data_IF_001416499442
#
_entry.id   IF_001416499442
#
_cell.length_a   1.000
_cell.length_b   1.000
_cell.length_c   1.000
_cell.angle_alpha   90.00
_cell.angle_beta   90.00
_cell.angle_gamma   90.00
#
_symmetry.space_group_name_H-M   'P 1'
#
loop_
_entity.id
_entity.type
_entity.pdbx_description
1 polymer ?
#
# COMPACT_ATOMS: atom_id res chain seq x y z
N UNK A 1 0.28 8.32 -9.77
CA UNK A 1 -1.01 7.08 -9.71
C UNK A 1 -2.26 7.81 -9.48
N UNK A 2 -3.69 7.40 -10.26
CA UNK A 2 -4.65 7.79 -9.46
C UNK A 2 -4.81 6.75 -8.64
N UNK A 3 -5.86 7.06 -7.75
CA UNK A 3 -5.40 6.41 -6.37
C UNK A 3 -7.44 6.07 -6.48
N UNK A 4 -8.14 5.15 -6.54
CA UNK A 4 -9.19 4.82 -6.26
C UNK A 4 -9.49 5.25 -4.58
N UNK A 5 -11.20 5.99 -5.01
CA UNK A 5 -11.68 6.95 -3.87
C UNK A 5 -11.81 6.34 -2.70
N UNK A 6 -12.39 5.09 -3.07
CA UNK A 6 -12.32 4.21 -1.87
C UNK A 6 -10.95 3.37 -1.21
N UNK A 7 -10.04 3.37 -2.15
CA UNK A 7 -8.82 2.97 -1.44
C UNK A 7 -8.05 4.22 -0.31
N UNK A 8 -8.84 5.10 -0.46
CA UNK A 8 -8.26 6.02 0.30
C UNK A 8 -8.52 6.17 1.79
N UNK A 9 -9.50 5.28 1.87
CA UNK A 9 -9.93 4.99 3.59
C UNK A 9 -9.14 3.54 4.38
N UNK A 10 -9.17 2.77 2.89
CA UNK A 10 -8.27 1.55 3.98
C UNK A 10 -6.75 1.54 3.82
N UNK A 11 -6.35 2.87 3.29
CA UNK A 11 -4.78 2.83 3.21
C UNK A 11 -4.49 3.68 4.44
N UNK A 12 -5.66 4.63 4.47
CA UNK A 12 -5.32 5.50 5.62
C UNK A 12 -5.29 4.43 7.29
N UNK A 13 -6.57 3.42 7.10
CA UNK A 13 -6.68 2.49 8.35
C UNK A 13 -5.55 1.80 8.54
N UNK A 14 -4.67 0.87 7.45
CA UNK A 14 -3.29 0.03 6.90
C UNK A 14 -2.33 0.98 7.33
N UNK A 15 -2.27 2.36 6.95
CA UNK A 15 -1.30 3.23 7.57
C UNK A 15 -0.79 3.18 8.87
N UNK A 16 -2.25 3.73 9.78
CA UNK A 16 -2.60 3.11 10.97
C UNK A 16 -2.44 2.42 11.83
N UNK A 17 -2.41 1.36 11.24
CA UNK A 17 -2.08 0.05 11.72
C UNK A 17 -0.67 -0.27 11.94
N UNK A 18 -0.22 0.28 10.91
CA UNK A 18 1.67 -0.07 10.68
C UNK A 18 2.15 1.41 11.43
N UNK A 19 1.72 2.11 11.70
CA UNK A 19 2.48 3.05 12.88
C UNK A 19 2.28 2.71 14.09
N UNK A 20 1.02 2.07 14.38
CA UNK A 20 1.01 1.66 16.12
C UNK A 20 1.51 0.28 16.16
N UNK A 21 1.86 -0.89 15.27
CA UNK A 21 2.62 -2.13 15.28
C UNK A 21 4.08 -1.46 15.61
N UNK A 22 4.86 -0.78 14.26
CA UNK A 22 5.94 0.15 14.06
C UNK A 22 6.41 0.65 15.77
N UNK A 23 5.34 1.50 15.88
CA UNK A 23 5.58 2.48 17.25
C UNK A 23 5.92 1.34 18.41
N UNK A 24 5.06 0.04 18.84
CA UNK A 24 4.90 -0.23 19.55
C UNK A 24 6.29 -1.31 19.49
N UNK A 25 6.59 -2.07 18.42
CA UNK A 25 7.79 -2.45 18.19
C UNK A 25 9.27 -1.64 19.22
N UNK A 26 9.04 -0.19 18.32
CA UNK A 26 10.44 0.57 19.13
C UNK A 26 10.41 0.94 20.18
N UNK A 27 9.22 1.19 20.42
CA UNK A 27 9.34 0.99 22.30
C UNK A 27 9.64 0.12 23.18
N UNK A 28 9.29 -0.93 22.98
CA UNK A 28 10.02 -2.15 23.56
C UNK A 28 10.99 -3.06 23.36
N UNK A 29 11.19 -3.19 22.25
CA UNK A 29 12.37 -4.26 21.76
C UNK A 29 13.24 -2.84 21.18
N UNK A 30 13.61 -1.77 21.07
CA UNK A 30 14.67 -1.24 20.34
C UNK A 30 15.67 -1.09 21.34
N UNK A 31 15.84 -1.07 22.33
CA UNK A 31 17.24 -0.88 23.44
C UNK A 31 17.90 -2.58 23.43
N UNK A 32 17.03 -3.35 23.07
CA UNK A 32 17.55 -4.60 23.42
C UNK A 32 18.08 -5.29 21.73
N UNK A 33 17.29 -5.31 21.08
CA UNK A 33 16.81 -5.83 19.93
C UNK A 33 16.95 -4.72 18.36
N UNK A 34 17.82 -3.55 18.38
CA UNK A 34 17.66 -2.93 17.29
C UNK A 34 17.10 -3.01 16.17
N UNK A 35 18.19 -3.99 15.54
CA UNK A 35 17.95 -5.13 14.03
C UNK A 35 16.92 -5.15 13.77
N UNK A 36 16.41 -5.85 14.86
CA UNK A 36 14.89 -6.89 14.78
C UNK A 36 13.71 -5.39 14.18
N UNK A 37 13.67 -4.52 15.26
CA UNK A 37 12.57 -3.22 14.77
C UNK A 37 12.58 -2.61 13.20
N UNK A 38 14.14 -2.54 12.89
CA UNK A 38 14.47 -2.31 11.55
C UNK A 38 13.88 -3.08 10.47
N UNK A 39 14.27 -4.48 10.65
CA UNK A 39 13.40 -5.28 10.01
C UNK A 39 11.96 -5.18 9.61
N UNK A 40 11.60 -5.17 10.60
CA UNK A 40 10.44 -5.55 10.90
C UNK A 40 9.83 -4.34 10.15
N UNK A 41 10.34 -3.16 10.44
CA UNK A 41 9.92 -1.94 9.53
C UNK A 41 9.84 -1.57 8.31
N UNK A 42 11.00 -2.40 7.99
CA UNK A 42 11.42 -2.31 6.30
C UNK A 42 10.20 -3.61 5.97
N UNK A 43 9.92 -4.67 6.53
CA UNK A 43 9.00 -5.54 5.64
C UNK A 43 7.59 -5.08 5.72
N UNK A 44 7.30 -4.74 7.13
CA UNK A 44 6.18 -4.12 7.05
C UNK A 44 5.85 -2.78 5.94
N UNK A 45 7.02 -1.96 5.98
CA UNK A 45 6.84 -0.97 5.24
C UNK A 45 6.64 -1.25 3.56
N UNK A 46 7.50 -2.22 2.70
CA UNK A 46 7.09 -2.77 1.88
C UNK A 46 5.86 -3.75 1.52
N UNK A 47 5.06 -4.22 2.70
CA UNK A 47 3.71 -4.27 2.73
C UNK A 47 2.87 -3.62 2.60
N UNK A 48 2.85 -2.27 3.14
CA UNK A 48 2.37 -0.64 2.59
C UNK A 48 2.50 -0.72 1.55
N UNK A 49 3.89 -0.02 1.07
CA UNK A 49 3.67 0.05 -0.51
C UNK A 49 2.72 -0.82 -1.87
N UNK A 50 3.01 -2.16 -1.28
CA UNK A 50 2.77 -3.20 -1.77
C UNK A 50 0.68 -3.22 -1.91
N UNK A 51 -0.18 -2.81 -1.04
CA UNK A 51 -1.07 -2.51 -0.19
C UNK A 51 -1.62 -0.86 -1.35
N UNK A 52 -0.99 0.09 -1.22
CA UNK A 52 -1.08 1.13 -1.88
C UNK A 52 -1.20 0.86 -3.69
N UNK A 53 -0.86 -0.25 -3.87
CA UNK A 53 -0.65 -0.48 -5.39
C UNK A 53 -1.61 -1.02 -5.71
N UNK A 54 -2.31 -1.80 -4.82
CA UNK A 54 -3.25 -2.37 -5.17
C UNK A 54 -4.85 -1.49 -5.46
N UNK A 55 -4.85 -0.65 -5.04
CA UNK A 55 -6.11 0.83 -5.15
C UNK A 55 -5.23 1.80 -6.47
N UNK A 56 -4.22 1.64 -6.85
CA UNK A 56 -3.94 2.41 -8.16
C UNK A 56 -5.28 2.00 -9.20
N UNK A 57 -5.63 2.80 -9.95
CA UNK A 57 -6.57 2.66 -11.13
C UNK A 57 -5.77 2.68 -12.61
N UNK A 58 -6.07 1.51 -13.29
CA UNK A 58 -4.84 0.61 -14.32
C UNK A 58 -5.22 1.97 -15.31
N UNK A 59 -4.43 2.87 -16.29
CA UNK A 59 -4.60 3.78 -17.27
C UNK A 59 -5.12 2.92 -18.44
N UNK A 60 -6.28 3.08 -19.35
CA UNK A 60 -6.73 2.27 -20.22
C UNK A 60 -6.77 3.00 -21.13
N UNK A 61 -6.15 2.81 -22.38
CA UNK A 61 -5.81 2.76 -23.72
C UNK A 61 -7.29 2.09 -24.80
N UNK A 62 -8.02 2.93 -24.97
CA UNK A 62 -9.17 2.68 -25.75
C UNK A 62 -8.15 2.65 -27.32
N UNK A 63 -8.27 1.23 -28.10
CA UNK A 63 -7.94 0.77 -28.78
C UNK A 63 -9.40 0.92 -30.18
N UNK A 64 -9.37 1.86 -30.75
CA UNK A 64 -10.99 1.71 -31.73
C UNK A 64 -10.14 1.08 -33.08
N UNK A 65 -10.82 0.43 -33.68
CA UNK A 65 -10.48 -0.52 -35.15
C UNK A 65 -11.68 -0.04 -35.95
N UNK A 66 -11.74 0.46 -37.18
CA UNK A 66 -13.11 -0.27 -38.01
C UNK A 66 -13.77 -1.87 -38.46
N UNK A 67 -14.64 -1.35 -37.53
CA UNK A 67 -15.81 -2.89 -37.61
C UNK A 67 -15.05 -3.83 -36.00
N UNK A 68 -15.22 -2.86 -35.15
CA UNK A 68 -14.64 -3.22 -33.93
C UNK A 68 -16.05 -3.13 -33.11
N UNK A 69 -16.22 -3.68 -32.62
CA UNK A 69 -17.60 -4.45 -31.28
C UNK A 69 -17.09 -3.33 -30.40
N UNK A 70 -17.09 -2.82 -29.59
CA UNK A 70 -16.98 -1.61 -28.44
C UNK A 70 -17.40 -1.96 -27.60
N UNK A 71 -17.92 -3.02 -26.47
CA UNK A 71 -18.38 -2.77 -25.45
C UNK A 71 -17.40 -1.81 -24.23
N UNK A 72 -18.85 -1.37 -23.02
CA UNK A 72 -17.84 -0.79 -22.03
C UNK A 72 -17.02 -1.61 -20.91
#
# INVERSE_FOLDING_TARGET
MTIHHEGYKSIALATLIFGAINLTMFWIFRAQYPWLCYTVLALTFILLLFIVSFFRIPKRTLTIQDGSIIAP
#
